data_IF_525569649509
#
_entry.id   IF_525569649509
#
_cell.length_a   1.000
_cell.length_b   1.000
_cell.length_c   1.000
_cell.angle_alpha   90.00
_cell.angle_beta   90.00
_cell.angle_gamma   90.00
#
_symmetry.space_group_name_H-M   'P 1'
#
loop_
_entity.id
_entity.type
_entity.pdbx_description
1 polymer ?
#
# COMPACT_ATOMS: atom_id res chain seq x y z
N UNK A 1 -23.38 27.08 -34.06
CA UNK A 1 -23.00 28.60 -33.17
C UNK A 1 -21.52 28.18 -32.75
N UNK A 2 -20.52 29.53 -32.37
CA UNK A 2 -19.08 29.79 -32.49
C UNK A 2 -19.16 29.90 -30.98
N UNK A 3 -20.39 30.27 -30.02
CA UNK A 3 -20.10 30.46 -28.55
C UNK A 3 -19.64 29.10 -27.94
N UNK A 4 -19.01 29.28 -26.71
CA UNK A 4 -18.27 28.46 -26.17
C UNK A 4 -19.01 28.64 -24.71
N UNK A 5 -19.27 27.43 -23.63
CA UNK A 5 -19.77 27.85 -22.12
C UNK A 5 -18.44 27.28 -21.61
N UNK A 6 -18.07 28.83 -20.84
CA UNK A 6 -17.14 28.24 -19.83
C UNK A 6 -17.67 28.20 -18.29
N UNK A 7 -17.17 27.22 -17.73
CA UNK A 7 -17.86 27.24 -16.25
C UNK A 7 -16.62 27.30 -15.17
N UNK A 8 -17.19 27.99 -13.97
CA UNK A 8 -15.40 27.70 -12.86
C UNK A 8 -16.61 28.30 -11.59
N UNK A 9 -15.83 28.27 -10.50
CA UNK A 9 -16.25 28.42 -9.36
C UNK A 9 -16.46 27.68 -8.60
N UNK A 10 -15.46 26.74 -7.59
CA UNK A 10 -15.77 25.68 -6.60
C UNK A 10 -15.93 24.57 -7.11
N UNK A 11 -15.05 24.03 -8.13
CA UNK A 11 -15.06 22.80 -9.02
C UNK A 11 -14.36 21.60 -8.78
N UNK A 12 -14.74 20.58 -8.42
CA UNK A 12 -14.04 19.13 -8.32
C UNK A 12 -14.67 18.61 -9.69
N UNK A 13 -13.71 17.45 -9.37
CA UNK A 13 -14.42 15.87 -9.79
C UNK A 13 -15.36 15.88 -9.97
N UNK A 14 -15.90 15.88 -8.71
CA UNK A 14 -17.26 15.25 -8.20
C UNK A 14 -18.27 16.00 -8.85
N UNK A 15 -18.48 17.22 -8.75
CA UNK A 15 -19.18 18.32 -9.12
C UNK A 15 -19.17 18.07 -11.06
N UNK A 16 -18.27 18.25 -11.27
CA UNK A 16 -17.81 17.95 -12.50
C UNK A 16 -18.52 16.94 -13.64
N UNK A 17 -18.22 15.48 -12.97
CA UNK A 17 -18.97 14.46 -13.23
C UNK A 17 -20.24 14.40 -13.13
N UNK A 18 -21.12 14.87 -12.23
CA UNK A 18 -22.47 15.28 -11.88
C UNK A 18 -22.81 16.35 -12.94
N UNK A 19 -22.12 17.43 -13.21
CA UNK A 19 -22.27 18.58 -14.38
C UNK A 19 -22.97 17.65 -15.87
N UNK A 20 -21.51 16.30 -15.90
CA UNK A 20 -21.25 15.87 -17.18
C UNK A 20 -22.91 14.72 -17.21
N UNK A 21 -22.99 14.42 -16.65
CA UNK A 21 -24.05 12.67 -16.35
C UNK A 21 -25.42 13.63 -16.30
N UNK A 22 -25.43 15.00 -16.12
CA UNK A 22 -26.80 15.54 -16.41
C UNK A 22 -27.08 16.06 -18.16
N UNK A 23 -25.83 15.82 -18.63
CA UNK A 23 -25.85 16.39 -20.20
C UNK A 23 -25.34 18.03 -20.08
N UNK A 24 -24.78 18.39 -19.44
CA UNK A 24 -25.12 19.77 -18.93
C UNK A 24 -23.78 20.34 -20.17
N UNK A 25 -24.32 21.24 -21.31
CA UNK A 25 -23.55 21.70 -22.56
C UNK A 25 -22.51 22.71 -21.94
N UNK A 26 -21.50 22.22 -21.70
CA UNK A 26 -19.92 22.53 -20.97
C UNK A 26 -19.12 22.41 -22.23
N UNK A 27 -18.56 23.15 -22.11
CA UNK A 27 -17.25 23.51 -23.74
C UNK A 27 -15.84 23.16 -22.33
N UNK A 28 -15.77 23.87 -21.33
CA UNK A 28 -14.98 23.82 -20.40
C UNK A 28 -14.81 24.20 -19.08
N UNK A 29 -13.81 23.73 -18.32
CA UNK A 29 -13.98 24.03 -16.79
C UNK A 29 -12.92 24.51 -16.28
N UNK A 30 -13.33 25.83 -15.64
CA UNK A 30 -11.76 26.30 -15.16
C UNK A 30 -12.03 26.12 -13.34
N UNK A 31 -10.98 25.26 -13.35
CA UNK A 31 -10.85 24.25 -11.97
C UNK A 31 -9.68 25.23 -11.48
N UNK A 32 -10.09 25.69 -10.45
CA UNK A 32 -8.67 26.59 -9.45
C UNK A 32 -8.04 25.64 -7.68
N UNK A 33 -9.12 26.40 -6.50
CA UNK A 33 -8.45 26.13 -5.62
C UNK A 33 -8.30 24.69 -4.94
N UNK A 34 -9.69 23.71 -5.67
CA UNK A 34 -9.76 22.57 -5.57
C UNK A 34 -8.75 21.27 -5.64
N UNK A 35 -8.00 22.09 -7.30
CA UNK A 35 -7.11 21.35 -8.10
C UNK A 35 -5.91 21.56 -7.56
N UNK A 36 -5.39 22.91 -7.43
CA UNK A 36 -4.41 23.21 -6.78
C UNK A 36 -3.85 22.59 -5.56
N UNK A 37 -4.43 22.20 -4.90
CA UNK A 37 -4.39 21.73 -3.51
C UNK A 37 -4.49 20.50 -3.17
N UNK A 38 -5.07 19.62 -4.58
CA UNK A 38 -5.39 18.57 -3.81
C UNK A 38 -6.06 18.35 -2.94
N UNK A 39 -7.62 19.27 -3.10
CA UNK A 39 -7.91 19.86 -1.54
C UNK A 39 -8.56 18.84 -0.68
N UNK A 40 -8.79 17.01 -1.08
CA UNK A 40 -9.36 16.12 -0.55
C UNK A 40 -7.88 15.14 0.39
N UNK A 41 -7.21 15.39 -0.57
CA UNK A 41 -5.83 14.64 0.09
C UNK A 41 -4.54 15.44 -0.48
N UNK A 42 -4.28 16.89 0.72
CA UNK A 42 -3.36 17.58 0.56
C UNK A 42 -1.83 16.93 0.44
N UNK A 43 -1.91 16.07 1.50
CA UNK A 43 -0.28 16.06 1.24
C UNK A 43 -0.23 14.55 0.92
N UNK A 44 1.08 14.25 0.57
CA UNK A 44 1.40 12.74 0.36
C UNK A 44 2.20 12.07 1.99
N UNK A 45 1.32 11.06 2.32
CA UNK A 45 1.81 10.81 3.64
C UNK A 45 3.10 9.91 3.58
N UNK A 46 4.15 10.29 3.89
CA UNK A 46 5.46 9.37 3.83
C UNK A 46 5.99 8.94 5.39
N UNK A 47 6.25 7.41 5.40
CA UNK A 47 6.16 6.55 6.96
C UNK A 47 8.00 5.70 6.72
N UNK A 48 8.55 6.33 7.44
CA UNK A 48 9.85 5.23 7.88
C UNK A 48 9.69 4.20 9.28
N UNK A 49 10.47 3.15 9.19
CA UNK A 49 9.97 2.76 10.02
C UNK A 49 10.93 1.03 10.08
N UNK A 50 11.77 0.65 10.86
CA UNK A 50 12.32 -0.23 11.55
C UNK A 50 11.64 -1.96 11.07
N UNK A 51 12.37 -2.52 10.25
CA UNK A 51 11.38 -3.46 10.04
C UNK A 51 12.26 -5.09 10.06
N UNK A 52 13.33 -4.49 10.19
CA UNK A 52 14.40 -5.83 10.07
C UNK A 52 16.34 -5.17 10.86
N UNK A 53 16.39 -5.42 11.89
CA UNK A 53 18.11 -5.47 11.98
C UNK A 53 19.16 -6.34 12.06
N UNK A 54 20.54 -6.22 11.48
CA UNK A 54 21.64 -7.21 11.86
C UNK A 54 22.36 -6.57 12.43
N UNK A 55 22.85 -7.48 13.86
CA UNK A 55 23.86 -6.60 14.58
C UNK A 55 25.41 -7.44 13.80
N UNK A 56 26.44 -6.74 14.21
CA UNK A 56 27.56 -7.07 13.73
C UNK A 56 27.91 -8.37 14.27
N UNK A 57 28.30 -9.16 13.36
CA UNK A 57 28.57 -11.17 13.58
C UNK A 57 27.32 -11.60 13.33
N UNK A 58 26.11 -10.87 13.31
CA UNK A 58 24.86 -12.19 12.94
C UNK A 58 25.26 -12.39 11.43
N UNK A 59 24.67 -13.47 11.42
CA UNK A 59 24.67 -14.28 9.89
C UNK A 59 23.61 -14.23 9.07
N UNK A 60 22.29 -13.37 9.62
CA UNK A 60 21.20 -13.09 9.43
C UNK A 60 20.31 -11.67 9.84
N UNK A 61 19.24 -11.41 9.04
CA UNK A 61 18.63 -10.43 9.49
C UNK A 61 17.39 -10.71 10.48
N UNK A 62 17.07 -9.86 11.67
CA UNK A 62 16.32 -10.64 12.78
C UNK A 62 15.28 -9.30 12.56
N UNK A 63 13.84 -10.43 12.49
CA UNK A 63 12.82 -9.07 11.69
C UNK A 63 12.27 -8.58 12.91
N UNK A 64 11.67 -7.16 13.28
CA UNK A 64 11.65 -6.34 14.23
C UNK A 64 9.95 -5.79 13.89
N UNK A 65 9.16 -5.36 15.00
CA UNK A 65 7.90 -4.83 14.92
C UNK A 65 7.62 -3.97 15.66
N UNK A 66 7.34 -2.26 15.02
CA UNK A 66 6.61 -1.22 16.01
C UNK A 66 5.39 -1.82 16.21
N UNK A 67 5.03 -1.99 17.93
CA UNK A 67 3.96 -2.06 18.44
C UNK A 67 2.64 -0.74 17.94
N UNK A 68 1.05 -1.01 17.98
CA UNK A 68 0.41 -0.01 18.08
C UNK A 68 -1.09 0.01 18.67
N UNK A 69 -1.59 0.75 18.92
CA UNK A 69 -2.75 0.16 19.83
C UNK A 69 -3.63 0.06 18.04
N UNK A 70 -3.25 0.57 17.71
CA UNK A 70 -4.40 0.65 16.37
C UNK A 70 -3.83 -0.49 15.16
N UNK A 71 -4.49 -1.45 14.89
CA UNK A 71 -4.01 -2.80 14.15
C UNK A 71 -3.01 -2.47 12.97
N UNK A 72 -3.80 -1.08 12.08
CA UNK A 72 -3.58 -0.70 10.92
C UNK A 72 -1.86 0.13 11.15
N UNK A 73 -1.44 0.37 12.32
CA UNK A 73 -0.12 1.02 12.56
C UNK A 73 0.87 -0.05 12.74
N UNK A 74 0.47 -1.04 12.66
CA UNK A 74 1.58 -2.52 13.32
C UNK A 74 2.40 -2.31 12.08
N UNK A 75 3.68 -2.42 12.52
CA UNK A 75 4.89 -2.72 10.93
C UNK A 75 4.62 -4.17 10.81
N UNK A 76 4.85 -4.57 8.88
CA UNK A 76 5.48 -5.86 8.71
C UNK A 76 7.05 -5.97 8.96
N UNK A 77 7.17 -6.71 9.69
CA UNK A 77 8.61 -7.13 9.73
C UNK A 77 9.22 -7.76 8.83
N UNK A 78 10.87 -7.83 8.61
CA UNK A 78 11.59 -8.86 7.76
C UNK A 78 11.77 -7.65 6.65
N UNK A 79 12.85 -8.11 6.21
CA UNK A 79 13.64 -7.54 4.78
C UNK A 79 12.52 -7.96 3.56
N UNK A 80 11.37 -6.59 2.92
CA UNK A 80 10.42 -7.06 2.19
C UNK A 80 10.33 -6.94 1.16
N UNK A 81 10.22 -7.80 0.32
CA UNK A 81 9.84 -7.27 -1.38
C UNK A 81 8.05 -7.80 -1.58
N UNK A 82 7.58 -7.36 -2.60
CA UNK A 82 6.21 -7.02 -3.11
C UNK A 82 6.28 -7.58 -4.51
N UNK A 83 5.18 -8.92 -4.33
CA UNK A 83 5.03 -9.48 -6.03
C UNK A 83 3.39 -8.97 -6.42
N UNK A 84 3.42 -8.33 -7.34
CA UNK A 84 2.18 -8.06 -8.36
C UNK A 84 1.84 -9.25 -8.61
N UNK A 85 0.42 -9.65 -8.75
CA UNK A 85 0.02 -10.79 -9.05
C UNK A 85 -0.83 -10.46 -10.71
N UNK A 86 -1.40 -10.93 -11.47
CA UNK A 86 -2.30 -10.90 -12.20
C UNK A 86 -2.64 -12.33 -12.73
N UNK A 87 -3.98 -11.60 -13.50
CA UNK A 87 -4.43 -12.59 -14.07
C UNK A 87 -4.09 -13.04 -15.65
N UNK A 88 -5.24 -13.62 -16.29
CA UNK A 88 -4.44 -14.52 -17.33
C UNK A 88 -4.41 -13.17 -18.62
N UNK A 89 -5.52 -12.07 -18.29
CA UNK A 89 -5.17 -10.57 -19.25
C UNK A 89 -4.44 -9.76 -18.74
N UNK A 90 -3.59 -10.23 -17.75
CA UNK A 90 -2.09 -9.16 -17.62
C UNK A 90 -2.63 -8.03 -16.37
N UNK A 91 -4.46 -8.18 -16.30
CA UNK A 91 -4.68 -7.04 -15.40
C UNK A 91 -4.19 -7.68 -13.79
N UNK A 92 -4.10 -6.76 -12.81
CA UNK A 92 -3.55 -6.85 -11.53
C UNK A 92 -4.59 -7.02 -10.62
N UNK A 93 -4.35 -8.40 -9.62
CA UNK A 93 -5.40 -8.85 -9.27
C UNK A 93 -4.68 -8.68 -7.56
N UNK A 94 -4.00 -8.65 -7.01
CA UNK A 94 -3.72 -8.54 -5.59
C UNK A 94 -1.48 -8.30 -5.92
N UNK A 95 -1.20 -7.84 -4.40
CA UNK A 95 0.22 -7.58 -4.02
C UNK A 95 0.21 -8.49 -2.61
N UNK A 96 1.30 -9.37 -3.06
CA UNK A 96 2.05 -10.21 -2.16
C UNK A 96 3.02 -9.27 -1.37
N UNK A 97 3.15 -9.14 0.11
CA UNK A 97 4.31 -9.18 0.39
C UNK A 97 5.18 -9.98 1.74
N UNK A 98 6.28 -10.37 1.15
CA UNK A 98 7.17 -11.34 1.54
C UNK A 98 8.14 -11.36 2.32
N UNK A 99 9.00 -11.87 3.38
CA UNK A 99 10.50 -11.63 3.53
C UNK A 99 11.44 -12.65 2.67
N UNK A 100 12.34 -11.56 1.70
CA UNK A 100 13.18 -12.32 0.98
C UNK A 100 14.15 -13.75 1.94
N UNK A 101 14.53 -13.57 3.32
CA UNK A 101 14.90 -13.82 3.97
C UNK A 101 14.49 -15.54 3.84
N UNK A 102 12.45 -15.44 4.09
CA UNK A 102 12.13 -16.35 4.77
C UNK A 102 10.68 -16.61 3.81
N UNK A 103 10.52 -17.36 3.47
CA UNK A 103 8.90 -18.27 2.70
C UNK A 103 8.08 -19.24 2.97
N UNK A 104 7.18 -19.63 3.52
CA UNK A 104 6.57 -20.63 3.88
C UNK A 104 6.38 -21.46 2.37
N UNK A 105 6.47 -22.83 3.05
CA UNK A 105 6.10 -23.68 1.64
C UNK A 105 6.93 -24.48 0.80
N UNK A 106 6.92 -25.62 -0.09
CA UNK A 106 7.75 -25.56 -0.63
C UNK A 106 7.63 -26.41 -2.26
N UNK A 107 8.77 -26.18 -2.97
CA UNK A 107 8.88 -26.01 -4.01
C UNK A 107 6.93 -25.06 -4.59
N UNK A 108 6.91 -25.53 -5.84
CA UNK A 108 5.84 -24.80 -6.05
C UNK A 108 4.96 -23.97 -5.60
N UNK A 109 4.31 -24.38 -4.34
CA UNK A 109 3.18 -24.11 -3.22
C UNK A 109 4.38 -22.74 -2.31
N UNK A 110 5.57 -22.64 -2.36
CA UNK A 110 6.30 -21.88 -1.51
C UNK A 110 6.14 -20.47 -1.75
N UNK A 111 5.57 -19.82 -0.69
CA UNK A 111 4.59 -17.98 -0.75
C UNK A 111 4.05 -18.16 -1.78
N UNK A 112 2.80 -19.27 -2.08
CA UNK A 112 1.63 -18.37 -2.44
C UNK A 112 0.78 -18.42 -1.73
N UNK A 113 0.47 -18.41 -0.54
CA UNK A 113 -0.48 -18.32 0.65
C UNK A 113 -0.54 -17.05 1.02
N UNK A 114 -1.89 -15.96 0.41
CA UNK A 114 -1.65 -14.51 0.58
C UNK A 114 -2.63 -14.45 1.77
N UNK A 115 -2.45 -13.81 2.72
CA UNK A 115 -3.36 -13.02 3.97
C UNK A 115 -3.39 -12.20 4.20
N UNK A 116 -4.70 -11.12 4.09
CA UNK A 116 -5.07 -9.67 3.47
C UNK A 116 -4.98 -9.15 4.78
N UNK A 117 -3.81 -7.68 4.69
CA UNK A 117 -3.70 -7.16 5.78
C UNK A 117 -4.30 -6.50 6.49
N UNK A 118 -5.95 -5.95 6.05
CA UNK A 118 -6.57 -5.30 6.51
C UNK A 118 -7.57 -6.02 7.20
N UNK A 119 -7.90 -7.41 6.82
CA UNK A 119 -8.82 -8.77 7.07
C UNK A 119 -7.88 -10.05 6.99
N UNK A 120 -7.49 -10.51 8.11
CA UNK A 120 -6.78 -11.55 8.18
C UNK A 120 -8.17 -12.71 8.11
N UNK A 121 -8.85 -12.41 8.12
CA UNK A 121 -9.74 -13.92 7.71
C UNK A 121 -10.14 -13.91 6.20
N UNK A 122 -9.36 -13.05 5.05
CA UNK A 122 -9.22 -13.24 3.72
C UNK A 122 -7.79 -14.10 3.60
N UNK A 123 -7.92 -15.18 3.23
CA UNK A 123 -7.07 -16.21 2.88
C UNK A 123 -7.13 -16.83 1.49
N UNK A 124 -6.04 -16.35 0.50
CA UNK A 124 -6.09 -16.66 -0.76
C UNK A 124 -4.78 -16.96 -1.34
N UNK A 125 -5.02 -18.02 -2.21
CA UNK A 125 -3.71 -18.56 -3.11
C UNK A 125 -3.59 -18.20 -4.44
N UNK A 126 -2.56 -17.85 -4.60
CA UNK A 126 -1.44 -16.85 -5.48
C UNK A 126 -1.08 -18.36 -7.01
N UNK A 127 -1.13 -19.61 -5.98
CA UNK A 127 -0.36 -20.43 -6.74
C UNK A 127 -0.82 -20.15 -8.30
N UNK A 128 0.37 -20.64 -9.04
CA UNK A 128 0.18 -20.60 -10.70
C UNK A 128 0.20 -19.42 -11.18
N UNK A 129 -0.43 -18.45 -10.73
CA UNK A 129 -0.54 -16.99 -11.06
C UNK A 129 0.61 -16.28 -11.72
N UNK A 130 0.82 -15.47 -13.12
CA UNK A 130 1.78 -14.88 -13.33
C UNK A 130 2.20 -13.56 -11.99
N UNK A 131 3.57 -12.98 -11.72
CA UNK A 131 3.69 -11.97 -11.11
C UNK A 131 5.03 -11.37 -11.84
N UNK A 132 4.81 -9.81 -10.88
CA UNK A 132 6.09 -9.30 -11.02
C UNK A 132 6.52 -8.86 -9.59
N UNK A 133 8.20 -8.49 -9.29
CA UNK A 133 8.42 -7.87 -8.41
C UNK A 133 8.28 -6.79 -8.58
N UNK A 134 7.74 -5.39 -7.57
CA UNK A 134 7.59 -4.27 -7.59
C UNK A 134 9.23 -3.21 -6.81
N UNK A 135 10.13 -3.72 -5.87
CA UNK A 135 10.75 -3.39 -5.12
C UNK A 135 12.16 -3.86 -6.25
N UNK A 136 12.96 -2.66 -6.35
CA UNK A 136 14.06 -2.72 -7.43
C UNK A 136 15.23 -1.90 -6.97
N UNK A 137 16.14 -2.54 -6.47
CA UNK A 137 17.38 -1.21 -5.87
C UNK A 137 17.47 -0.07 -6.56
N UNK A 138 17.76 0.90 -5.55
CA UNK A 138 18.01 2.42 -6.60
C UNK A 138 19.49 2.89 -5.69
N UNK A 139 19.85 2.47 -4.86
CA UNK A 139 21.30 2.27 -4.16
C UNK A 139 21.88 1.15 -3.77
N UNK A 140 22.78 1.08 -3.62
CA UNK A 140 23.52 0.10 -3.40
C UNK A 140 25.06 0.55 -2.78
N UNK A 141 25.36 0.07 -1.74
CA UNK A 141 26.52 0.59 -1.08
C UNK A 141 27.07 2.01 -0.89
N UNK A 142 25.75 2.73 -1.02
CA UNK A 142 25.85 3.82 -1.11
C UNK A 142 26.01 5.04 -2.42
N UNK A 143 25.88 4.01 -3.56
CA UNK A 143 26.24 5.06 -4.84
C UNK A 143 25.17 4.21 -5.08
N UNK A 144 24.14 5.30 -6.55
CA UNK A 144 23.04 5.48 -7.39
C UNK A 144 22.83 4.03 -8.13
N UNK A 145 22.32 2.74 -8.31
CA UNK A 145 22.54 1.76 -9.22
C UNK A 145 21.31 1.81 -9.88
N UNK A 146 20.25 2.67 -10.38
CA UNK A 146 18.82 2.92 -11.09
C UNK A 146 19.42 3.95 -11.66
N UNK A 147 19.37 3.95 -12.98
CA UNK A 147 18.93 5.22 -13.80
C UNK A 147 18.64 6.45 -13.10
N UNK A 148 18.55 7.74 -13.67
CA UNK A 148 17.66 8.54 -12.99
C UNK A 148 16.11 8.14 -14.21
N UNK A 149 14.96 8.41 -13.27
CA UNK A 149 13.93 7.80 -14.48
C UNK A 149 13.65 9.45 -14.88
N UNK A 150 13.59 9.97 -15.78
CA UNK A 150 12.93 11.53 -16.65
C UNK A 150 11.66 11.65 -15.85
N UNK A 151 10.79 12.38 -15.52
CA UNK A 151 10.05 13.14 -15.01
C UNK A 151 8.40 12.66 -15.76
N UNK A 152 8.80 12.54 -17.21
CA UNK A 152 7.36 12.09 -18.23
C UNK A 152 7.71 10.71 -18.48
N UNK A 153 8.39 9.95 -17.85
CA UNK A 153 8.47 8.33 -18.20
C UNK A 153 7.80 7.90 -16.70
N UNK A 154 8.41 8.54 -15.45
CA UNK A 154 7.35 7.89 -14.37
C UNK A 154 6.34 8.42 -15.03
N UNK A 155 5.50 9.61 -15.43
CA UNK A 155 4.39 10.34 -15.12
C UNK A 155 3.74 9.03 -16.29
N UNK A 156 3.96 8.53 -17.24
CA UNK A 156 3.77 7.52 -17.94
C UNK A 156 3.76 6.59 -17.72
N UNK A 157 4.75 5.74 -16.67
CA UNK A 157 4.15 4.70 -16.05
C UNK A 157 3.21 4.57 -14.78
N UNK A 158 2.88 5.62 -14.51
CA UNK A 158 2.24 5.87 -13.45
C UNK A 158 0.60 6.20 -14.09
N UNK A 159 0.76 6.46 -15.25
CA UNK A 159 -0.53 6.22 -16.29
C UNK A 159 -1.25 5.14 -16.55
N UNK A 160 -0.19 4.27 -17.05
CA UNK A 160 -0.23 2.95 -17.99
C UNK A 160 -0.40 2.33 -16.49
N UNK A 161 0.21 2.07 -15.21
CA UNK A 161 -0.11 1.40 -13.74
C UNK A 161 -2.04 1.90 -13.19
N UNK A 162 -2.14 2.99 -13.74
CA UNK A 162 -3.51 2.98 -13.49
C UNK A 162 -4.47 2.56 -13.93
N UNK A 163 -4.05 2.99 -15.55
CA UNK A 163 -5.04 2.40 -16.88
C UNK A 163 -4.99 1.02 -16.82
N UNK A 164 -4.18 0.47 -16.50
CA UNK A 164 -4.24 -1.34 -16.00
C UNK A 164 -4.47 -1.92 -15.03
N UNK A 165 -5.72 -1.09 -14.32
CA UNK A 165 -6.67 -1.49 -12.99
C UNK A 165 -7.78 -1.67 -13.16
N UNK A 166 -9.09 -2.68 -12.87
CA UNK A 166 -9.99 -2.88 -13.01
C UNK A 166 -10.28 -1.67 -12.59
N UNK A 167 -12.20 -1.74 -13.67
CA UNK A 167 -12.71 0.27 -13.45
C UNK A 167 -13.64 0.13 -11.95
N UNK A 168 -13.40 -1.04 -11.06
CA UNK A 168 -14.08 -1.12 -9.74
C UNK A 168 -13.19 -0.51 -8.87
N UNK A 169 -11.65 0.02 -9.23
CA UNK A 169 -10.52 0.47 -8.51
C UNK A 169 -10.65 1.73 -8.77
N UNK A 170 -11.45 2.29 -9.96
CA UNK A 170 -11.48 3.64 -10.26
C UNK A 170 -12.19 4.27 -10.25
N UNK A 171 -13.70 3.68 -9.45
CA UNK A 171 -14.63 4.54 -9.13
C UNK A 171 -14.77 5.84 -8.51
N UNK A 172 -15.10 7.30 -8.38
CA UNK A 172 -15.27 7.92 -7.78
C UNK A 172 -16.14 7.56 -6.22
N UNK A 173 -16.96 6.82 -6.58
CA UNK A 173 -17.73 6.58 -5.45
C UNK A 173 -17.76 5.23 -4.96
N UNK A 174 -17.33 4.92 -3.39
CA UNK A 174 -17.60 3.53 -3.33
C UNK A 174 -16.20 2.43 -3.68
N UNK A 175 -15.10 2.82 -4.30
CA UNK A 175 -13.95 1.90 -5.15
C UNK A 175 -14.24 0.88 -4.63
N UNK A 176 -13.95 -0.36 -4.79
CA UNK A 176 -13.31 -1.78 -4.25
C UNK A 176 -12.01 -1.93 -3.84
N UNK A 177 -11.51 -2.24 -2.66
CA UNK A 177 -10.43 -2.17 -2.18
C UNK A 177 -9.71 -3.47 -2.73
N UNK A 178 -7.94 -2.95 -3.29
CA UNK A 178 -7.55 -2.89 -4.02
C UNK A 178 -6.43 -4.43 -2.89
N UNK A 179 -6.57 -5.98 -3.10
CA UNK A 179 -5.78 -6.93 -2.49
C UNK A 179 -4.50 -6.78 -2.21
N UNK A 180 -4.31 -6.51 -1.09
CA UNK A 180 -2.98 -6.10 -0.69
C UNK A 180 -2.58 -7.34 0.90
N UNK A 181 -1.80 -8.11 0.74
CA UNK A 181 -1.48 -9.34 1.60
C UNK A 181 -0.24 -9.49 2.17
N UNK A 182 -0.07 -10.13 3.23
CA UNK A 182 1.29 -10.83 3.70
C UNK A 182 1.46 -12.03 3.36
N UNK A 183 2.31 -12.42 2.89
CA UNK A 183 3.08 -14.19 2.56
C UNK A 183 2.62 -15.01 3.74
N UNK A 184 1.69 -16.34 3.85
CA UNK A 184 1.20 -16.86 5.27
C UNK A 184 2.25 -16.96 6.30
N UNK A 185 3.35 -17.08 6.27
CA UNK A 185 4.56 -17.33 7.01
C UNK A 185 5.31 -15.84 7.89
N UNK A 186 5.09 -15.26 6.52
CA UNK A 186 5.09 -13.46 7.38
C UNK A 186 4.16 -12.99 8.29
N UNK A 187 3.22 -13.41 7.34
CA UNK A 187 1.88 -13.28 8.62
C UNK A 187 1.86 -14.00 10.33
N UNK A 188 2.42 -14.87 10.04
CA UNK A 188 2.43 -15.57 11.53
C UNK A 188 3.44 -15.08 12.12
N UNK A 189 4.96 -15.01 11.73
CA UNK A 189 5.83 -13.95 12.27
C UNK A 189 5.69 -12.99 12.56
N UNK A 190 4.76 -12.02 12.24
CA UNK A 190 4.37 -10.90 12.28
C UNK A 190 3.61 -10.88 14.01
N UNK A 191 2.37 -11.67 14.12
CA UNK A 191 1.78 -11.91 14.56
C UNK A 191 2.20 -12.65 16.15
N UNK A 192 3.60 -13.21 16.20
CA UNK A 192 4.21 -14.14 17.02
C UNK A 192 4.81 -12.55 17.42
N UNK A 193 5.52 -12.02 16.60
CA UNK A 193 6.13 -10.95 17.17
C UNK A 193 5.31 -9.91 18.67
N UNK A 194 4.47 -9.14 17.23
CA UNK A 194 3.58 -8.59 18.73
C UNK A 194 3.28 -9.42 19.49
N UNK A 195 2.64 -10.55 19.39
CA UNK A 195 2.50 -11.22 20.84
C UNK A 195 3.45 -11.19 22.10
N UNK A 196 4.28 -11.33 21.85
CA UNK A 196 5.82 -11.53 22.53
C UNK A 196 6.00 -10.25 23.26
N UNK A 197 5.95 -8.82 21.97
CA UNK A 197 6.17 -7.71 22.60
C UNK A 197 4.69 -7.02 22.99
N UNK A 198 3.79 -7.74 23.13
CA UNK A 198 2.80 -7.06 24.57
C UNK A 198 2.78 -8.08 25.61
N UNK A 199 3.07 -8.97 25.71
CA UNK A 199 3.78 -9.73 27.08
C UNK A 199 4.51 -8.92 28.10
N UNK A 200 5.13 -8.94 27.14
CA UNK A 200 6.48 -7.80 27.65
C UNK A 200 6.13 -6.51 27.96
N UNK A 201 5.71 -5.30 27.52
CA UNK A 201 5.23 -4.43 28.10
C UNK A 201 4.00 -4.68 29.13
N UNK A 202 2.78 -5.56 29.34
CA UNK A 202 1.98 -6.15 30.27
C UNK A 202 2.84 -6.39 31.47
N UNK A 203 3.75 -7.16 31.34
CA UNK A 203 4.85 -7.69 32.17
C UNK A 203 5.46 -6.28 33.18
N UNK A 204 5.62 -4.84 31.93
CA UNK A 204 7.19 -3.98 32.46
C UNK A 204 6.37 -2.75 32.69
N UNK A 205 4.75 -2.57 32.67
CA UNK A 205 3.73 -2.08 33.62
C UNK A 205 2.89 -2.48 34.45
N UNK A 206 3.08 -2.47 35.63
CA UNK A 206 2.08 -2.66 36.42
C UNK A 206 1.19 -1.34 36.15
N UNK A 207 -0.09 -1.30 36.33
CA UNK A 207 -1.33 -0.51 35.68
C UNK A 207 -1.24 -0.12 37.24
N UNK A 208 -1.01 0.94 37.41
CA UNK A 208 -1.49 1.74 38.32
C UNK A 208 -2.44 2.67 38.43
N UNK A 209 -3.38 2.01 39.18
CA UNK A 209 -5.09 3.20 39.24
C UNK A 209 -5.21 4.14 39.40
N UNK A 210 -5.49 5.28 38.49
CA UNK A 210 -5.65 7.04 38.81
C UNK A 210 -5.74 7.44 40.23
N UNK A 211 -5.11 7.51 41.16
CA UNK A 211 -5.49 7.95 42.62
C UNK A 211 -6.57 9.16 42.16
N UNK A 212 -7.95 8.86 42.57
CA UNK A 212 -9.25 9.07 42.76
C UNK A 212 -8.97 10.75 44.09
N UNK A 213 -8.60 11.54 43.03
CA UNK A 213 -8.44 13.17 44.02
C UNK A 213 -10.01 13.05 45.10
N UNK A 214 -10.32 12.64 45.81
CA UNK A 214 -10.69 13.71 46.91
C UNK A 214 -11.37 15.08 47.13
#
# INVERSE_FOLDING_TARGET
>A
PYVKISVSNDLDEYTIQSLLDQGAPIDSFGVGTKLATCYDQPALGGVYKLAARRDPGDEGWTPVVKLSEQPYKRTIPGVQQVRRYMDESGSPVCDLIYDEAFMEGEGEARGTTLVAVNDAALVTSVAGMPYRELLAPVVRGGSAVAPREPIADARARCAAAIDGLDEEYKRFLYPQSYIVGMESGLARVRDELVRERMEQAGSAMPWKAPKTRR
#
